data_IF_189270707748
#
_entry.id   IF_189270707748
#
_cell.length_a   1.000
_cell.length_b   1.000
_cell.length_c   1.000
_cell.angle_alpha   90.00
_cell.angle_beta   90.00
_cell.angle_gamma   90.00
#
_symmetry.space_group_name_H-M   'P 1'
#
loop_
_entity.id
_entity.type
_entity.pdbx_description
1 polymer ?
#
# COMPACT_ATOMS: atom_id res chain seq x y z
N UNK A 1 5.63 -19.71 24.64
CA UNK A 1 4.44 -18.75 24.11
C UNK A 1 4.72 -18.67 22.60
N UNK A 2 3.92 -19.65 21.74
CA UNK A 2 3.41 -19.21 20.02
C UNK A 2 3.04 -17.72 19.83
N UNK A 3 3.98 -17.51 19.62
CA UNK A 3 3.99 -16.15 18.43
C UNK A 3 2.91 -16.36 17.50
N UNK A 4 1.75 -15.54 18.08
CA UNK A 4 0.58 -15.68 17.29
C UNK A 4 1.25 -14.64 15.68
N UNK A 5 0.84 -15.94 14.69
CA UNK A 5 1.40 -15.05 13.25
C UNK A 5 0.31 -13.72 13.13
N UNK A 6 -0.20 -12.65 13.68
CA UNK A 6 -1.16 -11.92 13.60
C UNK A 6 -0.62 -11.20 12.23
N UNK A 7 -1.24 -11.44 11.11
CA UNK A 7 -1.35 -10.53 10.51
C UNK A 7 -1.57 -8.89 10.91
N UNK A 8 -0.63 -7.73 10.97
CA UNK A 8 -0.81 -6.57 11.50
C UNK A 8 -2.05 -6.13 11.26
N UNK A 9 -2.48 -5.71 12.20
CA UNK A 9 -4.07 -5.02 12.50
C UNK A 9 -4.06 -3.42 11.65
N UNK A 10 -5.13 -3.41 11.20
CA UNK A 10 -4.89 -1.99 9.93
C UNK A 10 -4.34 -0.80 11.17
N UNK A 11 -4.59 -0.81 12.20
CA UNK A 11 -3.96 0.83 13.49
C UNK A 11 -2.59 0.33 13.06
N UNK A 12 -1.63 -1.15 13.29
CA UNK A 12 -0.41 -1.12 12.99
C UNK A 12 0.29 -0.44 11.66
N UNK A 13 -0.62 -0.63 10.64
CA UNK A 13 -0.10 0.08 9.23
C UNK A 13 -0.14 1.18 8.88
N UNK A 14 -1.30 1.89 9.50
CA UNK A 14 -1.07 3.48 9.47
C UNK A 14 0.12 3.85 10.29
N UNK A 15 0.29 3.40 11.81
CA UNK A 15 1.73 3.94 12.29
C UNK A 15 2.57 3.47 12.08
N UNK A 16 3.03 2.13 11.19
CA UNK A 16 4.03 1.92 10.28
C UNK A 16 4.14 2.92 9.12
N UNK A 17 3.35 3.12 8.25
CA UNK A 17 3.01 4.38 7.14
C UNK A 17 3.99 5.43 7.60
N UNK A 18 3.52 5.98 8.77
CA UNK A 18 4.18 7.44 9.21
C UNK A 18 5.07 7.12 9.40
N UNK A 19 5.82 6.70 10.08
CA UNK A 19 7.35 6.41 10.16
C UNK A 19 8.05 6.31 9.07
N UNK A 20 7.30 6.55 8.12
CA UNK A 20 8.00 6.75 6.50
C UNK A 20 8.31 8.50 6.00
N UNK A 21 9.35 8.83 5.78
CA UNK A 21 9.74 9.70 5.83
C UNK A 21 9.03 10.58 4.26
N UNK A 22 8.58 9.92 3.33
CA UNK A 22 8.07 10.05 2.00
C UNK A 22 6.50 8.97 1.99
N UNK A 23 5.85 9.57 1.37
CA UNK A 23 4.87 8.99 1.25
C UNK A 23 3.85 9.44 0.04
N UNK A 24 3.57 8.64 -0.87
CA UNK A 24 3.24 8.85 -2.07
C UNK A 24 1.40 8.32 -2.27
N UNK A 25 0.33 9.06 -2.58
CA UNK A 25 -1.31 8.53 -2.89
C UNK A 25 -0.95 7.70 -4.39
N UNK A 26 -1.34 6.66 -4.49
CA UNK A 26 -1.95 6.35 -5.80
C UNK A 26 -3.17 5.83 -6.48
N UNK A 27 -3.46 7.15 -7.39
CA UNK A 27 -5.04 6.99 -8.10
C UNK A 27 -4.80 5.62 -8.98
N UNK A 28 -5.96 5.36 -8.78
CA UNK A 28 -6.41 4.55 -9.74
C UNK A 28 -7.39 4.73 -10.52
N UNK A 29 -7.81 4.25 -11.98
CA UNK A 29 -8.02 4.58 -12.65
C UNK A 29 -9.77 4.28 -12.41
N UNK A 30 -9.97 3.00 -11.57
CA UNK A 30 -11.15 1.93 -11.12
C UNK A 30 -11.34 1.60 -9.91
N UNK A 31 -11.95 0.73 -9.39
CA UNK A 31 -11.96 0.20 -8.21
C UNK A 31 -11.11 -0.92 -8.38
N UNK A 32 -11.12 -1.46 -9.70
CA UNK A 32 -10.68 -3.07 -9.71
C UNK A 32 -9.39 -3.64 -10.21
N UNK A 33 -8.90 -2.10 -10.65
CA UNK A 33 -7.20 -1.85 -10.05
C UNK A 33 -6.94 -1.82 -9.15
N UNK A 34 -7.30 -0.65 -8.34
CA UNK A 34 -6.94 -0.92 -6.71
C UNK A 34 -7.40 -2.31 -6.20
N UNK A 35 -8.24 -2.65 -5.98
CA UNK A 35 -8.82 -4.27 -5.28
C UNK A 35 -7.62 -5.04 -5.94
N UNK A 36 -7.48 -5.04 -6.95
CA UNK A 36 -6.62 -6.16 -8.11
C UNK A 36 -5.06 -5.88 -6.89
N UNK A 37 -4.89 -4.59 -6.78
CA UNK A 37 -3.06 -4.38 -6.08
C UNK A 37 -3.26 -5.21 -4.88
N UNK A 38 -4.96 -4.44 -3.47
CA UNK A 38 -4.44 -5.05 -2.49
C UNK A 38 -4.99 -6.37 -2.61
N UNK A 39 -5.22 -6.91 -3.57
CA UNK A 39 -5.15 -8.86 -3.16
C UNK A 39 -3.92 -9.30 -3.13
N UNK A 40 -3.21 -8.81 -4.18
CA UNK A 40 -1.90 -9.12 -4.42
C UNK A 40 -0.70 -9.02 -3.22
N UNK A 41 -1.21 -7.92 -2.69
CA UNK A 41 -0.78 -7.63 -0.83
C UNK A 41 -0.65 -8.55 -0.01
N UNK A 42 -1.51 -9.41 -0.31
CA UNK A 42 -1.08 -10.85 0.46
C UNK A 42 -0.93 -12.50 0.24
N UNK A 43 -0.57 -11.84 -1.50
CA UNK A 43 -0.08 -13.22 -1.80
C UNK A 43 1.03 -13.05 -2.59
N UNK A 44 1.33 -11.94 -2.74
CA UNK A 44 3.36 -11.55 -2.91
C UNK A 44 4.10 -11.68 -1.86
N UNK A 45 5.00 -12.42 -1.86
CA UNK A 45 6.36 -12.29 -0.85
C UNK A 45 6.60 -10.90 -0.79
N UNK A 46 7.16 -10.11 -2.27
CA UNK A 46 7.39 -8.80 -1.82
C UNK A 46 6.60 -7.71 -1.67
N UNK A 47 5.81 -7.53 -1.68
CA UNK A 47 4.35 -6.94 -1.23
C UNK A 47 3.72 -7.06 0.25
N UNK A 48 4.16 -8.14 0.87
CA UNK A 48 3.75 -9.02 1.78
C UNK A 48 3.73 -7.76 2.99
N UNK A 49 2.76 -7.67 4.04
CA UNK A 49 2.92 -6.82 5.00
C UNK A 49 3.54 -5.03 5.07
N UNK A 50 3.32 -4.79 2.95
CA UNK A 50 3.31 -3.50 2.60
C UNK A 50 2.75 -2.47 3.41
N UNK A 51 3.27 -1.65 4.07
CA UNK A 51 2.32 -0.20 4.67
C UNK A 51 1.32 0.37 4.07
N UNK A 52 -0.05 0.71 3.98
CA UNK A 52 -0.71 1.52 3.49
C UNK A 52 -1.93 2.20 4.27
N UNK A 53 -2.27 3.06 4.19
CA UNK A 53 -3.74 3.76 4.32
C UNK A 53 -4.75 4.32 3.12
N UNK A 54 -5.74 4.40 3.33
CA UNK A 54 -6.58 4.85 2.09
C UNK A 54 -6.84 6.63 2.04
N UNK A 55 -6.67 7.02 1.34
CA UNK A 55 -7.08 8.72 1.38
C UNK A 55 -8.04 8.60 0.63
N UNK A 56 -8.99 7.60 0.00
CA UNK A 56 -10.38 7.88 -0.32
C UNK A 56 -10.64 6.99 -1.22
N UNK A 57 -11.89 6.55 -2.23
CA UNK A 57 -12.62 5.25 -2.89
C UNK A 57 -11.53 4.45 -3.76
N UNK A 58 -10.74 5.23 -4.56
CA UNK A 58 -9.72 5.51 -5.66
C UNK A 58 -8.21 5.83 -5.36
N UNK A 59 -7.84 5.51 -4.06
CA UNK A 59 -6.57 6.18 -3.22
C UNK A 59 -5.92 5.50 -2.41
N UNK A 60 -4.88 5.45 -2.83
CA UNK A 60 -3.46 4.58 -1.76
C UNK A 60 -2.74 4.96 -1.50
N UNK A 61 -2.40 5.19 -0.29
CA UNK A 61 -1.20 6.20 0.23
C UNK A 61 -0.02 4.57 0.79
N UNK A 62 0.81 5.07 0.33
CA UNK A 62 1.94 3.94 -0.05
C UNK A 62 3.09 4.47 0.36
N UNK A 63 4.18 3.62 1.26
CA UNK A 63 5.58 4.05 1.30
C UNK A 63 6.30 4.84 -0.14
N UNK A 64 6.75 5.65 -0.75
CA UNK A 64 7.60 6.17 -2.15
C UNK A 64 8.61 4.89 -2.87
N UNK A 65 9.05 4.25 -2.09
CA UNK A 65 9.72 3.33 -2.43
C UNK A 65 9.12 2.39 -2.87
N UNK A 66 7.95 1.73 -2.25
CA UNK A 66 6.74 0.87 -2.73
C UNK A 66 6.53 1.40 -4.52
N UNK A 67 6.52 2.51 -4.87
CA UNK A 67 6.05 2.68 -6.24
C UNK A 67 6.83 2.23 -7.48
N UNK A 68 8.42 1.76 -7.16
CA UNK A 68 8.79 1.70 -8.12
C UNK A 68 8.43 -0.16 -8.36
N UNK A 69 8.40 -0.42 -7.08
CA UNK A 69 8.13 -1.91 -7.20
C UNK A 69 6.95 -2.41 -8.05
N UNK A 70 5.85 -1.86 -7.31
CA UNK A 70 4.21 -1.84 -7.85
C UNK A 70 4.35 -1.52 -9.92
N UNK A 71 5.00 -0.60 -10.24
CA UNK A 71 5.12 -0.12 -11.69
C UNK A 71 6.05 -1.57 -11.94
N UNK A 72 6.96 -1.94 -11.17
CA UNK A 72 7.70 -3.57 -12.23
C UNK A 72 6.93 -4.74 -11.78
N UNK A 73 5.94 -4.80 -11.50
CA UNK A 73 4.99 -5.79 -11.00
C UNK A 73 3.85 -5.18 -12.29
N UNK A 74 3.71 -4.01 -12.99
CA UNK A 74 2.84 -3.94 -13.81
C UNK A 74 0.95 -3.52 -13.49
N UNK A 75 1.49 -3.23 -12.13
CA UNK A 75 0.10 -2.09 -11.92
C UNK A 75 -0.18 -1.10 -12.39
N UNK A 76 -1.18 -0.52 -12.85
CA UNK A 76 -2.04 0.71 -13.25
C UNK A 76 -2.14 2.02 -12.05
N UNK A 77 -1.54 2.77 -11.87
CA UNK A 77 -2.04 4.00 -11.54
C UNK A 77 -1.09 4.86 -11.55
N UNK A 78 -1.85 6.25 -11.15
CA UNK A 78 -0.89 7.52 -11.31
C UNK A 78 -0.26 8.02 -9.79
N UNK A 79 1.06 8.57 -9.70
CA UNK A 79 1.16 9.00 -8.78
C UNK A 79 0.72 10.77 -8.30
N UNK A 80 0.37 10.97 -7.16
CA UNK A 80 0.21 11.84 -6.66
C UNK A 80 1.00 11.98 -5.06
N UNK A 81 1.33 13.34 -4.65
CA UNK A 81 1.74 13.73 -3.67
C UNK A 81 0.80 13.98 -2.75
N UNK A 82 1.38 13.05 -1.50
CA UNK A 82 0.23 13.27 0.06
C UNK A 82 1.15 14.63 0.68
N UNK A 83 -0.24 15.69 0.71
CA UNK A 83 -0.60 16.79 1.36
C UNK A 83 0.07 16.32 2.79
N UNK A 84 1.74 16.73 3.28
CA UNK A 84 1.78 16.86 4.73
C UNK A 84 0.83 17.04 5.89
#
# INVERSE_FOLDING_TARGET
>A
MKARNGHPSKVEWKAHLYAYPSRKALAFADRRERDRLLASLWEDEQLYGMPRDYAGALLLIVPEDAVAVLRKKGFKFAVRDVAG
#
